data_IF_154356266307
#
_entry.id   IF_154356266307
#
_cell.length_a   1.000
_cell.length_b   1.000
_cell.length_c   1.000
_cell.angle_alpha   90.00
_cell.angle_beta   90.00
_cell.angle_gamma   90.00
#
_symmetry.space_group_name_H-M   'P 1'
#
loop_
_entity.id
_entity.type
_entity.pdbx_description
1 polymer ?
#
# COMPACT_ATOMS: atom_id res chain seq x y z
N UNK A 1 11.82 5.81 -21.63
CA UNK A 1 12.95 4.99 -22.32
C UNK A 1 12.80 4.97 -23.75
N UNK A 2 11.77 4.35 -24.33
CA UNK A 2 11.31 4.28 -25.86
C UNK A 2 11.72 5.87 -26.93
N UNK A 3 11.42 6.14 -26.69
CA UNK A 3 11.39 8.02 -27.06
C UNK A 3 12.76 8.62 -27.41
N UNK A 4 13.79 8.38 -25.90
CA UNK A 4 15.00 8.82 -26.06
C UNK A 4 16.28 7.72 -26.75
N UNK A 5 15.76 6.83 -26.85
CA UNK A 5 16.48 5.80 -27.87
C UNK A 5 15.98 6.08 -29.35
N UNK A 6 15.10 6.30 -29.86
CA UNK A 6 14.51 6.94 -30.69
C UNK A 6 15.35 8.34 -31.09
N UNK A 7 15.21 9.11 -29.94
CA UNK A 7 15.99 10.41 -30.39
C UNK A 7 17.27 10.26 -30.54
N UNK A 8 18.40 9.62 -29.15
CA UNK A 8 19.24 9.29 -29.72
C UNK A 8 20.12 8.49 -31.01
N UNK A 9 19.09 7.25 -31.57
CA UNK A 9 19.04 7.24 -32.87
C UNK A 9 19.27 7.76 -34.29
N UNK A 10 18.12 8.90 -33.88
CA UNK A 10 18.31 10.35 -35.29
C UNK A 10 19.64 10.90 -34.83
N UNK A 11 20.04 11.48 -34.19
CA UNK A 11 20.96 11.76 -33.48
C UNK A 11 22.41 11.47 -34.68
N UNK A 12 22.34 10.15 -34.57
CA UNK A 12 23.68 9.28 -35.05
C UNK A 12 23.08 9.21 -36.21
N UNK A 13 22.07 8.74 -37.08
CA UNK A 13 21.89 8.88 -38.36
C UNK A 13 22.00 10.81 -38.99
N UNK A 14 21.83 11.93 -38.44
CA UNK A 14 21.81 12.93 -39.14
C UNK A 14 23.40 13.39 -38.93
N UNK A 15 23.96 12.77 -37.54
CA UNK A 15 25.43 12.95 -37.62
C UNK A 15 26.45 12.39 -39.09
N UNK A 16 25.90 11.11 -38.79
CA UNK A 16 26.20 10.28 -39.99
C UNK A 16 26.06 10.84 -41.59
N UNK A 17 24.70 11.04 -41.61
CA UNK A 17 24.15 11.72 -42.90
C UNK A 17 24.66 12.86 -43.54
N UNK A 18 25.09 13.80 -42.30
CA UNK A 18 25.44 15.34 -42.54
C UNK A 18 27.05 14.90 -43.27
N UNK A 19 28.10 14.22 -42.38
CA UNK A 19 29.13 13.60 -42.83
C UNK A 19 29.51 13.47 -44.08
N UNK A 20 28.60 12.37 -44.50
CA UNK A 20 28.36 11.57 -46.29
C UNK A 20 27.77 13.03 -47.15
N UNK A 21 27.40 13.98 -46.68
CA UNK A 21 26.42 14.64 -47.43
C UNK A 21 27.60 15.81 -47.98
N UNK A 22 28.30 15.89 -46.93
CA UNK A 22 29.45 17.56 -46.93
C UNK A 22 31.01 16.68 -47.74
N UNK A 23 30.91 15.13 -47.19
CA UNK A 23 32.10 14.88 -47.69
C UNK A 23 32.18 14.26 -49.28
N UNK A 24 31.19 13.66 -49.40
CA UNK A 24 30.95 12.68 -51.44
C UNK A 24 29.89 13.98 -52.11
N UNK A 25 29.22 14.59 -51.55
CA UNK A 25 28.51 15.24 -52.16
C UNK A 25 28.91 16.59 -52.97
N UNK A 26 29.48 17.39 -51.36
CA UNK A 26 30.00 18.86 -51.81
C UNK A 26 31.52 18.80 -51.89
N UNK A 27 32.13 18.10 -51.57
CA UNK A 27 33.61 17.58 -51.73
C UNK A 27 34.04 17.28 -52.92
N UNK A 28 33.69 16.52 -53.52
CA UNK A 28 33.82 15.22 -54.91
C UNK A 28 35.08 15.01 -54.26
N UNK A 29 35.34 14.46 -53.31
CA UNK A 29 36.21 13.61 -52.92
C UNK A 29 36.03 12.12 -53.12
N UNK A 30 37.04 11.83 -54.10
CA UNK A 30 37.12 9.83 -53.90
C UNK A 30 37.20 9.46 -52.62
N UNK A 31 36.89 8.30 -52.34
CA UNK A 31 36.63 7.39 -51.73
C UNK A 31 38.40 7.21 -51.02
N UNK A 32 38.81 8.01 -50.52
CA UNK A 32 40.35 7.87 -50.32
C UNK A 32 40.29 6.79 -48.99
N UNK A 33 41.03 5.51 -49.35
CA UNK A 33 40.92 4.70 -48.03
C UNK A 33 42.16 5.17 -47.12
N UNK A 34 42.71 6.53 -46.59
CA UNK A 34 44.02 7.21 -46.23
C UNK A 34 43.25 7.11 -44.73
N UNK A 35 44.26 5.98 -43.68
CA UNK A 35 44.08 6.02 -42.48
C UNK A 35 43.56 7.04 -41.54
N UNK A 36 44.59 8.39 -42.35
CA UNK A 36 44.43 9.78 -41.30
C UNK A 36 43.46 10.51 -41.76
N UNK A 37 42.51 10.38 -42.70
CA UNK A 37 41.25 10.64 -42.67
C UNK A 37 39.85 10.19 -42.52
N UNK A 38 39.90 8.69 -42.00
CA UNK A 38 39.07 8.19 -41.28
C UNK A 38 39.49 8.30 -40.02
N UNK A 39 40.71 8.75 -39.18
CA UNK A 39 40.64 9.49 -37.83
C UNK A 39 40.16 10.57 -37.52
N UNK A 40 40.57 10.88 -38.51
CA UNK A 40 39.72 12.88 -38.33
C UNK A 40 38.44 12.83 -38.33
N UNK A 41 37.65 11.40 -39.35
CA UNK A 41 36.01 11.33 -39.39
C UNK A 41 35.72 10.68 -37.77
N UNK A 42 36.28 10.11 -37.67
CA UNK A 42 36.19 9.28 -36.06
C UNK A 42 36.15 10.39 -35.02
N UNK A 43 37.29 11.55 -34.75
CA UNK A 43 37.45 12.48 -34.53
C UNK A 43 36.08 13.52 -34.39
N UNK A 44 35.51 13.65 -35.61
CA UNK A 44 34.30 14.78 -35.39
C UNK A 44 33.07 13.69 -34.97
N UNK A 45 33.32 13.15 -35.59
CA UNK A 45 31.94 12.31 -34.97
C UNK A 45 31.50 11.87 -33.58
N UNK A 46 33.22 11.96 -32.73
CA UNK A 46 33.12 11.54 -31.48
C UNK A 46 32.99 12.63 -30.69
N UNK A 47 33.76 13.88 -31.09
CA UNK A 47 33.51 14.92 -30.42
C UNK A 47 32.08 16.10 -30.75
N UNK A 48 31.61 15.80 -31.62
CA UNK A 48 30.02 16.09 -31.74
C UNK A 48 29.04 15.60 -31.11
N UNK A 49 29.13 13.51 -31.32
CA UNK A 49 28.55 12.64 -30.90
C UNK A 49 28.28 12.68 -29.08
N UNK A 50 29.62 12.96 -28.72
CA UNK A 50 29.99 12.55 -27.33
C UNK A 50 29.22 13.60 -26.37
N UNK A 51 29.44 14.88 -26.75
CA UNK A 51 28.49 15.65 -25.52
C UNK A 51 27.04 15.39 -25.73
N UNK A 52 26.37 15.17 -26.58
CA UNK A 52 24.81 15.29 -27.29
C UNK A 52 24.58 14.03 -26.51
N UNK A 53 25.06 12.87 -26.45
CA UNK A 53 24.87 11.53 -25.82
C UNK A 53 25.14 11.92 -24.82
N UNK A 54 26.44 12.07 -24.17
CA UNK A 54 26.30 12.76 -22.62
C UNK A 54 25.14 13.79 -21.85
N UNK A 55 24.56 14.61 -22.75
CA UNK A 55 23.69 14.98 -22.41
C UNK A 55 22.18 14.35 -22.11
N UNK A 56 21.95 13.71 -23.09
CA UNK A 56 21.18 12.63 -23.22
C UNK A 56 21.29 11.70 -22.39
N UNK A 57 22.10 11.05 -22.06
CA UNK A 57 22.35 9.92 -20.74
C UNK A 57 21.83 11.04 -19.11
N UNK A 58 22.42 12.12 -19.29
CA UNK A 58 22.17 12.68 -18.10
C UNK A 58 20.46 13.24 -17.92
N UNK A 59 20.03 13.45 -18.75
CA UNK A 59 19.00 13.49 -18.63
C UNK A 59 17.79 12.40 -18.69
N UNK A 60 18.08 11.05 -19.34
CA UNK A 60 17.53 9.51 -19.40
C UNK A 60 17.85 9.13 -17.54
N UNK A 61 19.01 9.31 -17.07
CA UNK A 61 19.10 9.33 -15.49
C UNK A 61 18.05 9.68 -14.65
N UNK A 62 18.23 11.21 -15.19
CA UNK A 62 17.05 12.13 -14.37
C UNK A 62 15.47 11.77 -14.29
N UNK A 63 15.19 11.33 -15.47
CA UNK A 63 13.68 10.90 -15.60
C UNK A 63 13.81 9.38 -14.81
N UNK A 64 14.52 8.72 -15.13
CA UNK A 64 14.84 7.30 -14.48
C UNK A 64 14.98 7.41 -12.82
N UNK A 65 15.17 8.24 -12.32
CA UNK A 65 15.31 8.30 -10.68
C UNK A 65 13.97 9.42 -10.41
N UNK A 66 13.84 10.04 -11.07
CA UNK A 66 12.08 10.27 -10.78
C UNK A 66 11.14 9.85 -10.14
N UNK A 67 11.77 8.20 -11.91
CA UNK A 67 10.56 7.53 -12.05
C UNK A 67 10.50 6.20 -10.70
N UNK A 68 12.17 6.01 -10.29
CA UNK A 68 12.54 5.42 -9.03
C UNK A 68 12.00 6.31 -7.84
N UNK A 69 12.12 7.15 -7.72
CA UNK A 69 11.73 7.72 -6.56
C UNK A 69 10.22 7.73 -5.93
N UNK A 70 9.23 7.79 -7.52
CA UNK A 70 7.74 7.94 -7.36
C UNK A 70 7.12 6.64 -6.74
N UNK A 71 8.34 4.87 -7.61
CA UNK A 71 7.47 4.05 -7.44
C UNK A 71 7.97 3.52 -6.07
N UNK A 72 9.14 4.05 -5.49
CA UNK A 72 9.71 3.81 -3.63
C UNK A 72 8.77 3.99 -2.91
N UNK A 73 8.24 5.24 -3.14
CA UNK A 73 7.54 6.07 -2.12
C UNK A 73 6.39 5.55 -2.40
N UNK A 74 5.50 5.15 -3.29
CA UNK A 74 4.55 4.31 -3.74
C UNK A 74 4.43 2.53 -2.97
N UNK A 75 5.80 1.91 -3.18
CA UNK A 75 6.43 0.85 -2.40
C UNK A 75 6.24 0.92 -0.80
N UNK A 76 7.19 1.87 -0.55
CA UNK A 76 6.92 2.08 1.20
C UNK A 76 5.35 2.59 1.43
N UNK A 77 4.31 2.77 0.65
CA UNK A 77 3.05 2.86 1.43
C UNK A 77 2.58 2.12 1.65
N UNK A 78 2.87 0.79 0.29
CA UNK A 78 1.63 -0.39 0.06
C UNK A 78 2.44 -1.57 1.25
N UNK A 79 3.62 -1.21 1.35
CA UNK A 79 4.08 -2.16 2.75
C UNK A 79 3.64 -1.81 4.45
N UNK A 80 3.84 -0.66 4.70
CA UNK A 80 3.11 0.35 5.24
C UNK A 80 1.86 -0.46 5.47
N UNK A 81 0.72 -0.36 4.49
CA UNK A 81 -1.02 -0.98 4.68
C UNK A 81 -0.46 -2.33 4.82
N UNK A 82 0.38 -2.96 4.21
CA UNK A 82 0.51 -4.74 4.56
C UNK A 82 0.78 -5.14 6.05
N UNK A 83 1.73 -4.39 6.71
CA UNK A 83 2.58 -4.53 7.84
C UNK A 83 1.30 -4.47 9.16
N UNK A 84 0.55 -3.17 8.86
CA UNK A 84 -0.84 -2.52 9.61
C UNK A 84 -1.94 -3.84 9.17
N UNK A 85 -2.03 -4.40 8.15
CA UNK A 85 -2.75 -5.51 8.06
C UNK A 85 -2.70 -6.45 8.63
N UNK A 86 -1.34 -7.32 8.01
CA UNK A 86 -0.69 -8.18 9.61
C UNK A 86 -1.18 -8.10 10.88
N UNK A 87 -0.55 -6.88 11.46
CA UNK A 87 -0.51 -6.64 12.67
C UNK A 87 -2.09 -6.58 13.14
N UNK A 88 -3.13 -6.02 12.37
CA UNK A 88 -4.43 -6.26 12.75
C UNK A 88 -4.90 -7.94 12.31
N UNK A 89 -4.38 -8.84 11.54
CA UNK A 89 -4.71 -9.79 12.09
C UNK A 89 -4.27 -11.02 13.00
N UNK A 90 -2.96 -10.45 13.32
CA UNK A 90 -2.23 -10.73 14.82
C UNK A 90 -3.29 -10.22 15.93
N UNK A 91 -3.99 -9.42 16.24
CA UNK A 91 -4.51 -8.81 17.16
C UNK A 91 -5.48 -9.79 16.84
N UNK A 92 -6.29 -10.04 15.69
CA UNK A 92 -7.74 -10.77 15.37
C UNK A 92 -7.28 -11.71 15.93
N UNK A 93 -6.33 -12.36 15.89
CA UNK A 93 -6.35 -14.11 16.13
C UNK A 93 -5.96 -13.99 17.71
N UNK A 94 -5.18 -13.34 18.45
CA UNK A 94 -5.09 -13.16 19.36
C UNK A 94 -6.49 -12.72 20.56
N UNK A 95 -7.13 -11.64 20.27
CA UNK A 95 -8.67 -12.13 20.48
C UNK A 95 -9.43 -12.75 20.36
N UNK A 96 -9.03 -14.03 19.06
CA UNK A 96 -10.16 -15.13 18.91
C UNK A 96 -9.88 -16.06 20.00
N UNK A 97 -8.39 -16.32 20.17
CA UNK A 97 -7.76 -16.99 21.01
C UNK A 97 -8.24 -16.74 22.41
N UNK A 98 -8.55 -15.38 23.12
CA UNK A 98 -9.24 -14.94 24.14
C UNK A 98 -10.07 -15.22 24.68
N UNK A 99 -11.20 -14.82 23.02
CA UNK A 99 -12.65 -15.45 23.81
C UNK A 99 -13.31 -16.53 23.56
N UNK A 100 -12.30 -17.56 22.92
CA UNK A 100 -12.53 -19.14 22.62
C UNK A 100 -11.61 -20.05 24.23
N UNK A 101 -11.05 -19.21 25.08
CA UNK A 101 -10.25 -19.77 25.78
C UNK A 101 -11.56 -20.14 26.83
N UNK A 102 -11.31 -21.44 27.54
CA UNK A 102 -12.46 -21.06 28.52
C UNK A 102 -11.70 -20.62 30.06
N UNK A 103 -12.38 -19.86 30.94
CA UNK A 103 -12.40 -19.55 32.05
C UNK A 103 -12.97 -20.15 32.96
N UNK A 104 -12.22 -20.77 34.07
CA UNK A 104 -12.80 -21.22 35.30
C UNK A 104 -13.86 -20.03 35.86
N UNK A 105 -13.60 -19.17 36.11
CA UNK A 105 -14.39 -17.74 36.41
C UNK A 105 -15.49 -17.88 35.58
N UNK A 106 -15.44 -18.01 34.33
CA UNK A 106 -16.86 -18.53 33.73
C UNK A 106 -17.58 -19.91 34.01
N UNK A 107 -17.15 -20.24 34.99
CA UNK A 107 -17.75 -22.01 34.67
C UNK A 107 -17.38 -23.06 33.54
N UNK A 108 -16.19 -22.80 33.26
CA UNK A 108 -15.27 -23.73 32.38
C UNK A 108 -16.23 -23.45 30.62
N UNK A 109 -16.81 -22.08 30.87
CA UNK A 109 -17.38 -21.75 29.53
C UNK A 109 -16.08 -20.61 28.81
N UNK A 110 -16.23 -20.45 27.50
CA UNK A 110 -15.32 -19.53 27.02
C UNK A 110 -16.33 -17.87 27.19
N UNK A 111 -15.32 -16.93 26.44
CA UNK A 111 -15.98 -15.69 26.52
C UNK A 111 -16.73 -15.67 26.21
N UNK A 112 -16.99 -16.12 24.36
CA UNK A 112 -17.34 -16.33 23.50
C UNK A 112 -18.99 -17.54 24.00
N UNK A 113 -18.72 -18.46 24.38
CA UNK A 113 -20.34 -18.79 25.03
C UNK A 113 -20.78 -17.75 25.71
N UNK A 114 -20.54 -17.38 26.86
CA UNK A 114 -20.72 -17.04 27.98
C UNK A 114 -21.44 -15.82 27.43
N UNK A 115 -20.94 -14.67 26.45
CA UNK A 115 -21.61 -13.33 26.20
C UNK A 115 -22.47 -14.08 24.93
N UNK A 116 -22.87 -15.21 24.53
CA UNK A 116 -23.97 -15.42 23.21
C UNK A 116 -24.61 -16.67 23.70
N UNK A 117 -24.94 -16.79 25.10
CA UNK A 117 -25.86 -18.19 25.85
C UNK A 117 -26.83 -17.07 26.42
N UNK A 118 -27.91 -17.10 25.43
CA UNK A 118 -29.31 -16.07 26.12
C UNK A 118 -29.79 -16.53 26.97
N UNK A 119 -29.70 -17.79 27.60
CA UNK A 119 -30.16 -18.21 28.71
C UNK A 119 -29.33 -17.50 30.11
N UNK A 120 -28.41 -16.88 30.07
CA UNK A 120 -27.96 -16.03 31.59
C UNK A 120 -28.72 -14.95 31.66
N UNK A 121 -30.14 -14.48 31.21
CA UNK A 121 -30.59 -13.91 31.32
C UNK A 121 -31.82 -14.15 32.65
N UNK A 122 -31.56 -15.12 33.49
CA UNK A 122 -32.39 -15.73 34.64
C UNK A 122 -31.67 -15.63 36.35
N UNK A 123 -30.87 -15.73 35.52
CA UNK A 123 -30.39 -15.71 37.73
C UNK A 123 -28.87 -14.93 37.32
N UNK A 124 -28.95 -14.14 37.61
CA UNK A 124 -27.65 -12.32 37.95
C UNK A 124 -26.51 -12.48 36.86
N UNK A 125 -26.58 -11.71 36.07
CA UNK A 125 -25.73 -11.20 34.89
C UNK A 125 -24.68 -11.00 35.77
N UNK A 126 -23.51 -12.13 35.90
CA UNK A 126 -22.76 -11.93 36.67
C UNK A 126 -21.64 -10.95 36.18
N UNK A 127 -21.13 -10.07 37.37
CA UNK A 127 -20.28 -9.19 37.21
C UNK A 127 -19.49 -9.51 36.02
N UNK A 128 -18.66 -10.46 36.31
CA UNK A 128 -17.54 -10.99 35.49
C UNK A 128 -17.48 -11.44 33.86
N UNK A 129 -19.09 -11.44 33.98
CA UNK A 129 -19.58 -11.60 32.26
C UNK A 129 -19.43 -10.00 31.69
N UNK A 130 -20.43 -8.94 32.50
CA UNK A 130 -19.78 -7.19 32.37
C UNK A 130 -18.73 -6.96 32.14
N UNK A 131 -17.57 -7.61 33.28
CA UNK A 131 -16.66 -7.23 33.36
C UNK A 131 -15.74 -7.58 31.60
N UNK A 132 -15.93 -8.74 31.65
CA UNK A 132 -15.20 -9.85 30.38
C UNK A 132 -16.07 -9.05 29.05
N UNK A 133 -17.54 -8.84 29.09
CA UNK A 133 -18.16 -8.02 27.92
C UNK A 133 -17.21 -6.45 27.80
N UNK A 134 -16.94 -5.97 28.50
CA UNK A 134 -16.27 -4.59 28.60
C UNK A 134 -14.94 -5.21 27.63
N UNK A 135 -14.54 -5.62 28.29
CA UNK A 135 -12.96 -6.06 27.95
C UNK A 135 -12.97 -6.86 26.47
N UNK A 136 -13.84 -7.16 25.73
CA UNK A 136 -13.99 -7.44 24.57
C UNK A 136 -14.32 -6.24 23.67
N UNK A 137 -15.25 -5.04 24.45
CA UNK A 137 -15.47 -3.98 24.00
C UNK A 137 -14.80 -3.38 23.10
N UNK A 138 -13.82 -2.95 24.30
CA UNK A 138 -12.91 -2.27 24.46
C UNK A 138 -11.63 -2.82 23.33
N UNK A 139 -11.41 -4.09 23.18
CA UNK A 139 -10.54 -4.98 22.15
C UNK A 139 -10.80 -4.35 20.54
N UNK A 140 -12.65 -4.60 20.78
CA UNK A 140 -13.20 -3.96 19.11
C UNK A 140 -13.21 -2.78 18.95
N UNK A 141 -13.38 -1.66 20.13
CA UNK A 141 -12.66 -0.44 19.83
C UNK A 141 -11.29 -0.28 18.76
N UNK A 142 -10.43 -0.93 19.71
CA UNK A 142 -9.13 -0.42 18.62
C UNK A 142 -9.09 -1.32 17.78
N UNK A 143 -9.46 -2.48 17.67
CA UNK A 143 -9.66 -3.48 16.07
C UNK A 143 -10.53 -2.19 15.32
N UNK A 144 -11.40 -1.55 15.78
CA UNK A 144 -11.98 -0.87 14.77
C UNK A 144 -11.87 0.36 14.43
N UNK A 145 -10.60 0.96 15.51
CA UNK A 145 -9.89 2.04 15.03
C UNK A 145 -8.55 1.49 14.22
N UNK A 146 -7.95 0.36 14.19
CA UNK A 146 -6.99 0.16 13.54
C UNK A 146 -7.71 -0.08 11.77
N UNK A 147 -8.89 -0.62 11.67
CA UNK A 147 -9.60 -1.07 9.99
C UNK A 147 -9.90 0.45 9.54
N UNK A 148 -10.20 1.64 10.45
CA UNK A 148 -10.64 3.05 9.88
C UNK A 148 -8.99 3.18 9.21
N UNK A 149 -7.91 3.79 10.09
CA UNK A 149 -7.04 4.28 9.45
C UNK A 149 -6.58 2.82 8.33
N UNK A 150 -6.92 1.58 8.12
CA UNK A 150 -6.29 1.13 6.93
C UNK A 150 -6.86 1.01 5.63
N UNK A 151 -8.53 1.33 5.98
CA UNK A 151 -9.11 1.97 5.11
C UNK A 151 -8.86 3.04 4.03
N UNK A 152 -8.58 4.13 4.76
CA UNK A 152 -8.36 5.56 4.56
C UNK A 152 -6.92 5.20 3.80
N UNK A 153 -5.96 4.79 4.65
CA UNK A 153 -4.60 4.75 3.56
C UNK A 153 -5.20 4.17 2.69
N UNK A 154 -5.87 2.91 2.35
CA UNK A 154 -6.44 2.37 0.96
C UNK A 154 -7.14 3.30 0.17
N UNK A 155 -7.61 3.81 0.47
CA UNK A 155 -8.21 4.68 -0.53
C UNK A 155 -7.30 5.81 -0.92
N UNK A 156 -6.34 6.38 -0.36
CA UNK A 156 -5.45 7.66 -0.45
C UNK A 156 -4.62 6.63 -1.44
N UNK A 157 -3.86 5.43 -1.35
CA UNK A 157 -2.90 4.84 -1.84
C UNK A 157 -3.67 4.16 -3.45
N UNK A 158 -4.80 4.13 -4.14
CA UNK A 158 -4.97 2.86 -4.57
C UNK A 158 -5.79 3.67 -5.67
N UNK A 159 -6.53 4.88 -5.06
CA UNK A 159 -7.57 5.72 -5.71
C UNK A 159 -8.95 4.94 -6.07
N UNK A 160 -9.27 3.70 -5.02
CA UNK A 160 -10.27 2.56 -5.61
C UNK A 160 -10.54 2.50 -4.18
N UNK A 161 -12.17 2.80 -4.19
CA UNK A 161 -13.09 2.89 -2.93
C UNK A 161 -13.76 1.28 -2.67
N UNK A 162 -13.66 0.31 -3.87
CA UNK A 162 -14.38 -0.81 -4.06
C UNK A 162 -13.16 -1.62 -2.73
N UNK A 163 -12.00 -1.71 -3.31
CA UNK A 163 -10.62 -2.83 -2.75
C UNK A 163 -11.14 -1.96 -0.60
N UNK A 164 -11.06 -0.49 -0.26
CA UNK A 164 -10.75 -0.39 0.93
C UNK A 164 -12.43 -0.94 1.51
N UNK A 165 -13.19 -0.66 0.99
CA UNK A 165 -14.53 -1.07 1.11
C UNK A 165 -14.71 -2.38 1.12
N UNK A 166 -14.15 -3.05 0.82
CA UNK A 166 -14.20 -4.59 0.66
C UNK A 166 -13.42 -5.16 1.77
N UNK A 167 -12.46 -4.92 2.08
CA UNK A 167 -11.77 -5.09 3.23
C UNK A 167 -12.18 -4.88 4.33
N UNK A 168 -13.31 -3.34 5.01
CA UNK A 168 -13.98 -2.89 5.90
C UNK A 168 -15.15 -3.88 6.06
N UNK A 169 -15.58 -4.47 4.93
CA UNK A 169 -16.67 -5.19 4.87
C UNK A 169 -16.33 -7.03 5.49
N UNK A 170 -15.12 -7.48 5.08
CA UNK A 170 -14.87 -8.79 5.82
C UNK A 170 -14.37 -8.52 7.43
N UNK A 171 -14.28 -7.64 7.84
CA UNK A 171 -13.92 -7.04 9.61
C UNK A 171 -15.46 -6.83 10.08
N UNK A 172 -16.20 -6.37 9.24
CA UNK A 172 -17.89 -6.28 9.86
C UNK A 172 -18.56 -7.71 10.37
N UNK A 173 -18.54 -8.54 9.43
CA UNK A 173 -18.98 -9.68 8.62
C UNK A 173 -18.29 -10.42 10.13
N UNK A 174 -17.28 -10.69 10.14
CA UNK A 174 -16.93 -11.07 11.34
C UNK A 174 -17.24 -10.52 12.78
N UNK A 175 -17.24 -9.59 13.08
CA UNK A 175 -16.96 -9.51 14.65
C UNK A 175 -18.72 -8.18 14.67
N UNK A 176 -19.52 -7.98 13.90
CA UNK A 176 -20.99 -7.64 14.45
C UNK A 176 -21.47 -8.22 15.08
N UNK A 177 -22.11 -9.76 14.73
CA UNK A 177 -22.83 -10.29 15.33
C UNK A 177 -22.76 -10.35 16.67
N UNK A 178 -21.11 -11.14 16.91
CA UNK A 178 -20.46 -11.14 18.01
C UNK A 178 -20.24 -9.77 19.29
N UNK A 179 -20.09 -9.03 18.46
CA UNK A 179 -19.70 -7.27 19.04
C UNK A 179 -21.34 -6.77 19.90
N UNK A 180 -22.61 -6.48 18.75
CA UNK A 180 -23.81 -6.11 19.40
C UNK A 180 -23.64 -7.36 20.65
N UNK A 181 -23.84 -8.55 20.80
CA UNK A 181 -23.79 -9.28 21.95
C UNK A 181 -23.43 -9.07 23.15
N UNK A 182 -22.10 -8.45 23.04
CA UNK A 182 -20.95 -7.78 24.18
C UNK A 182 -21.44 -6.75 24.49
N UNK A 183 -22.15 -5.66 23.34
CA UNK A 183 -22.32 -4.65 23.45
C UNK A 183 -23.86 -4.12 24.14
N UNK A 184 -24.35 -5.08 24.31
CA UNK A 184 -25.64 -5.03 24.97
C UNK A 184 -25.53 -5.42 26.68
N UNK A 185 -24.14 -6.45 26.92
CA UNK A 185 -24.57 -6.48 28.14
C UNK A 185 -23.65 -5.01 28.79
N UNK A 186 -23.04 -4.43 28.54
CA UNK A 186 -22.16 -3.15 29.18
C UNK A 186 -23.22 -2.16 29.60
N UNK A 187 -22.65 -1.25 30.57
CA UNK A 187 -23.39 0.16 30.87
C UNK A 187 -23.55 1.00 29.57
N UNK A 188 -24.43 1.79 29.18
CA UNK A 188 -24.53 2.66 27.57
C UNK A 188 -23.70 3.38 28.72
N UNK A 189 -22.84 4.07 29.48
CA UNK A 189 -22.34 5.40 30.42
C UNK A 189 -21.13 4.84 30.12
N UNK A 190 -20.24 3.52 29.81
CA UNK A 190 -19.00 2.81 30.16
C UNK A 190 -18.31 3.38 29.04
N UNK A 191 -18.99 3.51 27.72
CA UNK A 191 -18.36 4.21 26.47
C UNK A 191 -18.61 5.42 26.36
N UNK A 192 -17.52 6.06 25.77
CA UNK A 192 -17.84 7.80 25.08
C UNK A 192 -18.29 7.79 23.52
N UNK A 193 -19.06 8.58 23.49
CA UNK A 193 -19.91 8.93 22.19
C UNK A 193 -18.40 8.41 20.64
N UNK A 194 -17.10 9.42 21.08
CA UNK A 194 -16.37 9.05 19.46
C UNK A 194 -16.03 7.38 19.99
N UNK A 195 -15.62 6.19 21.04
CA UNK A 195 -15.50 5.01 20.32
C UNK A 195 -16.73 4.44 20.63
N UNK A 196 -18.10 4.89 20.14
CA UNK A 196 -19.44 4.61 19.67
C UNK A 196 -19.39 4.80 18.02
N UNK A 197 -19.01 5.80 17.39
CA UNK A 197 -18.62 6.27 16.27
C UNK A 197 -17.95 5.37 15.88
N UNK A 198 -16.67 5.30 16.65
CA UNK A 198 -15.80 4.19 16.00
C UNK A 198 -15.65 3.11 15.58
N UNK A 199 -16.95 2.16 16.46
CA UNK A 199 -17.51 0.91 16.74
C UNK A 199 -18.52 0.79 15.50
N UNK A 200 -19.18 1.90 15.29
CA UNK A 200 -20.38 2.04 14.08
C UNK A 200 -19.82 1.71 12.57
N UNK A 201 -18.91 3.03 12.47
CA UNK A 201 -18.47 3.16 11.42
C UNK A 201 -17.23 2.06 11.30
N UNK A 202 -16.28 1.20 11.77
CA UNK A 202 -15.26 0.51 11.80
C UNK A 202 -16.17 -0.64 11.55
N UNK A 203 -17.40 -1.30 12.79
CA UNK A 203 -17.33 -2.88 12.39
C UNK A 203 -19.28 -3.13 12.57
N UNK A 204 -19.87 -1.82 12.63
CA UNK A 204 -21.22 -1.82 12.65
C UNK A 204 -22.01 -2.30 13.29
N UNK A 205 -21.42 -2.33 14.75
CA UNK A 205 -22.20 -2.50 16.08
C UNK A 205 -22.59 -1.18 16.71
N UNK A 206 -23.43 -1.66 17.26
CA UNK A 206 -24.99 -0.15 17.27
C UNK A 206 -25.74 -1.04 19.07
#
# INVERSE_FOLDING_TARGET
MRKYLLMAVLVILVTFGTYLYFFYFKSHQEFVIDSQKWSNFGGFIGGVLGPILSALALIAVSETLQNQKVANEHSQKFDEINMRTEDLENISKQFESMIHTRARKLHDKSVYEAINDSSFGRSSTSQEIKDSAKVVIDTLINIASVILVIEEKKKLLFKDEFSALAFKQTWIYKYAGFGNCAYKLIDPNSINTSQKDVLERGLGIK
#
